data_IF_785517760322
#
_entry.id   IF_785517760322
#
_cell.length_a   1.000
_cell.length_b   1.000
_cell.length_c   1.000
_cell.angle_alpha   90.00
_cell.angle_beta   90.00
_cell.angle_gamma   90.00
#
_symmetry.space_group_name_H-M   'P 1'
#
loop_
_entity.id
_entity.type
_entity.pdbx_description
1 polymer ?
#
# COMPACT_ATOMS: atom_id res chain seq x y z
N UNK A 1 -38.42 -16.15 -40.54
CA UNK A 1 -38.63 -15.40 -39.29
C UNK A 1 -39.52 -14.45 -39.07
N UNK A 2 -40.84 -15.01 -37.89
CA UNK A 2 -42.57 -13.68 -38.27
C UNK A 2 -41.88 -12.36 -37.71
N UNK A 3 -42.78 -11.46 -38.40
CA UNK A 3 -42.21 -10.20 -38.36
C UNK A 3 -43.67 -9.72 -37.27
N UNK A 4 -43.09 -9.53 -35.75
CA UNK A 4 -43.92 -8.81 -34.56
C UNK A 4 -44.79 -8.14 -34.81
N UNK A 5 -45.98 -7.80 -34.09
CA UNK A 5 -47.01 -6.41 -34.82
C UNK A 5 -46.75 -6.36 -32.86
N UNK A 6 -46.19 -5.43 -33.36
CA UNK A 6 -45.90 -4.89 -31.86
C UNK A 6 -46.49 -3.09 -31.72
N UNK A 7 -47.70 -2.79 -32.28
CA UNK A 7 -47.69 -1.56 -32.20
C UNK A 7 -49.34 -1.80 -31.66
N UNK A 8 -49.69 -2.11 -30.70
CA UNK A 8 -51.04 -2.24 -30.28
C UNK A 8 -51.39 -0.73 -29.33
N UNK A 9 -52.03 -0.35 -29.39
CA UNK A 9 -52.16 1.45 -28.68
C UNK A 9 -53.34 1.41 -27.93
N UNK A 10 -53.33 0.02 -27.10
CA UNK A 10 -54.15 0.01 -26.53
C UNK A 10 -54.43 0.12 -24.95
N UNK A 11 -53.40 0.79 -24.19
CA UNK A 11 -52.73 1.04 -23.23
C UNK A 11 -52.81 2.27 -22.49
N UNK A 12 -53.03 3.76 -23.41
CA UNK A 12 -53.03 4.58 -22.87
C UNK A 12 -54.47 5.26 -22.12
N UNK A 13 -54.21 6.39 -21.08
CA UNK A 13 -55.63 6.30 -20.34
C UNK A 13 -56.21 7.54 -21.33
N UNK A 14 -57.99 7.10 -22.38
CA UNK A 14 -58.83 7.80 -22.98
C UNK A 14 -59.96 8.26 -22.00
N UNK A 15 -59.52 9.68 -22.25
CA UNK A 15 -60.60 11.08 -21.77
C UNK A 15 -61.98 10.61 -22.33
N UNK A 16 -63.21 11.13 -21.32
CA UNK A 16 -64.24 10.60 -21.76
C UNK A 16 -64.27 11.38 -23.19
N UNK A 17 -65.51 11.73 -24.08
CA UNK A 17 -65.70 12.18 -25.21
C UNK A 17 -66.45 13.35 -24.58
N UNK A 18 -66.11 14.26 -25.47
CA UNK A 18 -66.83 15.65 -25.17
C UNK A 18 -66.04 16.21 -23.76
N UNK A 19 -65.00 15.43 -22.96
CA UNK A 19 -64.34 15.71 -21.74
C UNK A 19 -63.55 17.70 -21.87
N UNK A 20 -63.03 17.80 -22.94
CA UNK A 20 -62.28 19.22 -23.25
C UNK A 20 -63.40 20.23 -23.54
N UNK A 21 -64.28 19.95 -24.71
CA UNK A 21 -65.28 20.83 -25.20
C UNK A 21 -66.35 21.28 -23.97
N UNK A 22 -66.64 20.28 -22.85
CA UNK A 22 -67.41 20.58 -22.17
C UNK A 22 -66.91 21.11 -20.77
N UNK A 23 -65.71 21.50 -21.10
CA UNK A 23 -64.69 21.74 -19.88
C UNK A 23 -65.06 22.61 -19.06
N UNK A 24 -64.95 24.02 -20.01
CA UNK A 24 -65.06 25.37 -20.14
C UNK A 24 -66.45 25.58 -18.92
N UNK A 25 -67.63 25.35 -20.13
CA UNK A 25 -69.15 24.99 -19.19
C UNK A 25 -69.26 24.77 -18.09
N UNK A 26 -68.63 23.23 -17.69
CA UNK A 26 -68.25 23.01 -16.36
C UNK A 26 -67.70 23.77 -15.50
N UNK A 27 -66.37 24.29 -15.30
CA UNK A 27 -65.61 25.29 -15.08
C UNK A 27 -66.51 26.43 -14.46
N UNK A 28 -67.29 27.03 -15.13
CA UNK A 28 -67.85 28.21 -15.12
C UNK A 28 -69.41 28.37 -14.19
N UNK A 29 -69.93 26.74 -14.46
CA UNK A 29 -70.72 26.54 -13.52
C UNK A 29 -70.14 26.44 -11.85
N UNK A 30 -69.11 25.98 -12.24
CA UNK A 30 -68.46 25.46 -10.30
C UNK A 30 -68.54 26.69 -10.26
N UNK A 31 -67.52 27.17 -10.66
CA UNK A 31 -67.19 28.72 -10.26
C UNK A 31 -68.10 29.62 -10.61
N UNK A 32 -68.75 29.98 -9.20
CA UNK A 32 -69.66 31.22 -9.29
C UNK A 32 -69.22 32.68 -9.74
N UNK A 33 -69.00 32.80 -11.12
CA UNK A 33 -68.75 34.35 -11.57
C UNK A 33 -70.00 35.38 -11.76
N UNK A 34 -70.80 35.04 -10.50
CA UNK A 34 -71.98 36.23 -10.14
C UNK A 34 -71.08 37.49 -9.14
N UNK A 35 -70.41 38.60 -10.04
CA UNK A 35 -70.60 39.64 -9.46
C UNK A 35 -69.76 39.94 -7.95
N UNK A 36 -68.75 40.46 -8.25
CA UNK A 36 -67.94 40.42 -7.15
C UNK A 36 -68.06 41.46 -5.42
N UNK A 37 -69.28 41.23 -5.51
CA UNK A 37 -70.10 42.44 -3.95
C UNK A 37 -70.49 41.36 -2.96
N UNK A 38 -71.20 40.24 -3.07
CA UNK A 38 -72.16 39.17 -2.44
C UNK A 38 -71.79 38.03 -2.48
N UNK A 39 -70.61 37.43 -2.63
CA UNK A 39 -70.04 36.20 -2.19
C UNK A 39 -69.14 36.34 -0.77
N UNK A 40 -68.34 37.82 -0.85
CA UNK A 40 -67.74 38.28 0.60
C UNK A 40 -68.54 38.40 2.33
N UNK A 41 -69.78 38.40 2.01
CA UNK A 41 -70.80 39.40 2.84
C UNK A 41 -71.40 38.40 3.57
N UNK A 42 -71.80 37.31 2.92
CA UNK A 42 -73.21 36.44 3.42
C UNK A 42 -72.60 34.86 3.32
N UNK A 43 -71.41 34.06 3.20
CA UNK A 43 -70.79 33.14 3.94
C UNK A 43 -69.71 33.45 4.27
N UNK A 44 -69.91 33.14 5.73
CA UNK A 44 -68.86 32.70 6.40
C UNK A 44 -67.92 31.35 5.57
N UNK A 45 -66.77 32.20 4.41
CA UNK A 45 -66.03 31.38 4.12
C UNK A 45 -64.88 31.03 5.30
N UNK A 46 -65.10 30.05 6.18
CA UNK A 46 -64.07 29.44 6.80
C UNK A 46 -62.81 28.88 5.36
N UNK A 47 -62.26 29.35 5.35
CA UNK A 47 -60.70 29.07 4.69
C UNK A 47 -61.04 27.45 5.52
N UNK A 48 -61.01 26.19 4.13
CA UNK A 48 -61.08 24.97 4.43
C UNK A 48 -60.40 24.61 5.44
N UNK A 49 -59.24 25.35 5.41
CA UNK A 49 -58.00 25.46 6.78
C UNK A 49 -58.33 26.06 8.31
N UNK A 50 -59.45 25.20 8.66
CA UNK A 50 -59.29 25.54 10.28
C UNK A 50 -58.49 24.75 10.92
N UNK A 51 -57.99 25.00 11.99
CA UNK A 51 -56.86 24.43 12.83
C UNK A 51 -57.91 24.41 14.04
N UNK A 52 -58.05 22.60 14.40
CA UNK A 52 -58.39 22.66 15.89
C UNK A 52 -58.19 23.88 16.88
N UNK A 53 -59.13 24.02 17.85
CA UNK A 53 -59.09 25.13 18.95
C UNK A 53 -57.56 24.13 19.59
N UNK A 54 -57.05 25.13 20.37
CA UNK A 54 -55.59 24.53 20.98
C UNK A 54 -55.16 23.90 20.28
N UNK A 55 -54.73 23.87 18.98
CA UNK A 55 -53.92 23.32 18.33
C UNK A 55 -52.41 23.86 18.70
N UNK A 56 -52.08 24.74 19.14
CA UNK A 56 -50.28 25.06 19.43
C UNK A 56 -49.97 24.88 20.92
N UNK A 57 -51.31 24.44 21.55
CA UNK A 57 -50.86 24.27 22.82
C UNK A 57 -50.16 23.16 23.57
N UNK A 58 -49.43 23.65 24.29
CA UNK A 58 -48.23 22.55 24.61
C UNK A 58 -47.35 21.93 23.53
N UNK A 59 -47.67 22.71 22.08
CA UNK A 59 -46.56 21.90 21.03
C UNK A 59 -45.00 22.46 21.38
N UNK A 60 -44.78 23.59 21.83
CA UNK A 60 -43.11 23.43 22.15
C UNK A 60 -43.02 22.75 23.50
N UNK A 61 -43.34 22.23 24.42
CA UNK A 61 -43.63 21.09 25.56
C UNK A 61 -43.31 20.31 24.94
N UNK A 62 -44.04 19.31 23.60
CA UNK A 62 -44.12 17.99 23.11
C UNK A 62 -42.74 18.00 22.72
N UNK A 63 -42.68 19.07 21.62
CA UNK A 63 -41.08 19.17 20.83
C UNK A 63 -40.05 19.14 21.64
N UNK A 64 -39.98 19.96 22.64
CA UNK A 64 -38.63 20.06 23.86
C UNK A 64 -38.91 18.40 24.24
N UNK A 65 -39.94 17.60 24.88
CA UNK A 65 -39.63 16.50 25.27
C UNK A 65 -39.17 15.55 23.94
N UNK A 66 -39.34 15.75 23.39
CA UNK A 66 -39.35 14.54 21.64
C UNK A 66 -37.55 14.77 21.31
N UNK A 67 -37.24 16.41 21.62
CA UNK A 67 -35.55 16.11 21.30
C UNK A 67 -34.74 16.33 22.63
N UNK A 68 -35.56 16.16 23.82
CA UNK A 68 -34.67 15.62 25.29
C UNK A 68 -34.39 14.20 25.18
N UNK A 69 -35.71 13.29 24.77
CA UNK A 69 -35.72 11.96 24.65
C UNK A 69 -35.02 11.49 23.66
N UNK A 70 -34.83 12.02 22.64
CA UNK A 70 -34.18 11.53 21.54
C UNK A 70 -32.49 11.37 22.14
N UNK A 71 -32.19 12.28 23.09
CA UNK A 71 -30.65 12.06 23.98
C UNK A 71 -30.35 10.87 24.59
N UNK A 72 -31.41 9.57 23.62
CA UNK A 72 -30.78 8.39 24.21
C UNK A 72 -29.19 8.23 23.48
N UNK A 73 -28.23 7.71 24.23
CA UNK A 73 -27.08 7.86 23.05
C UNK A 73 -27.08 6.88 22.22
N UNK A 74 -27.31 7.26 21.45
CA UNK A 74 -27.04 6.43 20.02
C UNK A 74 -25.98 5.78 20.17
N UNK A 75 -26.03 4.31 20.10
CA UNK A 75 -25.15 3.34 20.73
C UNK A 75 -24.07 3.49 19.45
N UNK A 76 -22.97 4.49 19.88
CA UNK A 76 -21.97 4.56 19.10
C UNK A 76 -20.63 3.67 18.86
N UNK A 77 -20.57 2.12 18.26
CA UNK A 77 -19.79 1.34 18.43
C UNK A 77 -18.66 2.07 18.03
N UNK A 78 -17.30 1.98 18.85
CA UNK A 78 -16.51 1.97 18.04
C UNK A 78 -15.78 1.36 16.64
N UNK A 79 -15.18 1.58 15.58
CA UNK A 79 -15.13 0.91 14.35
C UNK A 79 -13.86 0.20 14.68
N UNK A 80 -12.98 0.64 15.42
CA UNK A 80 -11.53 0.68 15.64
C UNK A 80 -11.01 -0.17 17.37
N UNK A 81 -11.36 -1.36 17.20
CA UNK A 81 -11.45 -2.22 18.32
C UNK A 81 -10.16 -2.96 18.55
N UNK A 82 -9.71 -2.76 20.04
CA UNK A 82 -7.81 -2.94 20.64
C UNK A 82 -7.89 -4.10 20.14
N UNK A 83 -8.44 -5.20 20.15
CA UNK A 83 -9.14 -6.70 19.94
C UNK A 83 -8.47 -6.76 18.48
N UNK A 84 -8.78 -6.07 17.79
CA UNK A 84 -8.51 -6.90 16.17
C UNK A 84 -7.26 -5.76 15.66
N UNK A 85 -7.09 -5.03 16.37
CA UNK A 85 -5.55 -4.22 16.19
C UNK A 85 -4.20 -5.37 16.59
N UNK A 86 -4.82 -5.78 18.00
CA UNK A 86 -3.54 -7.06 18.25
C UNK A 86 -3.97 -8.24 17.78
N UNK A 87 -4.85 -8.84 17.03
CA UNK A 87 -4.85 -9.75 15.93
C UNK A 87 -3.95 -9.80 14.56
N UNK A 88 -3.91 -8.50 14.55
CA UNK A 88 -3.03 -8.06 12.66
C UNK A 88 -2.02 -7.41 13.41
N UNK A 89 -1.62 -7.54 14.43
CA UNK A 89 -0.04 -7.25 14.84
C UNK A 89 0.89 -7.89 14.84
N UNK A 90 0.58 -9.41 14.43
CA UNK A 90 1.70 -10.32 14.18
C UNK A 90 1.91 -10.47 12.98
N UNK A 91 0.72 -10.00 11.92
CA UNK A 91 1.42 -9.91 10.86
C UNK A 91 2.18 -8.74 10.12
N UNK A 92 1.55 -7.65 10.80
CA UNK A 92 2.04 -6.35 10.64
C UNK A 92 3.89 -6.45 10.80
N UNK A 93 4.29 -6.92 11.77
CA UNK A 93 5.22 -7.38 12.54
C UNK A 93 6.09 -8.21 11.45
N UNK A 94 5.32 -9.33 10.67
CA UNK A 94 6.08 -10.32 9.91
C UNK A 94 6.91 -9.20 8.62
N UNK A 95 5.68 -8.63 8.50
CA UNK A 95 5.97 -7.68 7.81
C UNK A 95 7.07 -6.48 7.41
N UNK A 96 6.94 -6.00 8.68
CA UNK A 96 8.48 -4.92 8.98
C UNK A 96 9.37 -5.92 9.12
N UNK A 97 9.59 -7.63 9.46
CA UNK A 97 10.91 -7.96 9.91
C UNK A 97 11.20 -8.22 8.39
N UNK A 98 11.03 -8.44 7.62
CA UNK A 98 10.57 -8.85 5.87
C UNK A 98 11.78 -7.45 5.16
N UNK A 99 10.81 -6.69 5.28
CA UNK A 99 10.97 -5.48 4.77
C UNK A 99 12.42 -4.87 5.35
N UNK A 100 12.88 -4.99 6.61
CA UNK A 100 14.16 -4.62 7.30
C UNK A 100 14.83 -5.60 6.91
N UNK A 101 14.72 -6.88 6.67
CA UNK A 101 15.70 -7.88 5.98
C UNK A 101 15.64 -7.54 4.41
N UNK A 102 15.12 -7.04 3.73
CA UNK A 102 15.02 -7.00 2.20
C UNK A 102 15.53 -5.37 1.58
N UNK A 103 15.74 -4.41 2.79
CA UNK A 103 16.53 -3.39 2.81
C UNK A 103 18.09 -3.82 2.68
N UNK A 104 18.91 -4.05 1.12
CA UNK A 104 20.11 -4.48 1.53
C UNK A 104 20.45 -3.29 1.79
N UNK A 105 21.42 -3.00 2.37
CA UNK A 105 22.77 -2.03 2.62
C UNK A 105 23.64 -2.79 1.90
N UNK A 106 23.55 -1.78 0.72
CA UNK A 106 25.31 -1.68 -0.19
C UNK A 106 26.36 -1.29 0.90
N UNK A 107 26.79 -2.47 1.24
CA UNK A 107 27.99 -2.38 1.75
C UNK A 107 29.30 -1.69 0.96
N UNK A 108 29.51 -0.74 0.92
CA UNK A 108 30.51 -0.41 0.89
C UNK A 108 31.96 -0.50 1.06
N UNK A 109 32.14 -1.96 1.26
CA UNK A 109 33.18 -2.58 0.93
C UNK A 109 34.21 -2.51 -0.13
N UNK A 110 35.38 -1.59 -0.04
CA UNK A 110 35.98 -1.01 -0.79
C UNK A 110 37.25 -1.89 -1.14
N UNK A 111 38.35 -2.39 -2.20
CA UNK A 111 39.64 -3.00 -1.91
C UNK A 111 40.40 -2.05 -1.19
N UNK A 112 40.17 -0.79 -1.22
CA UNK A 112 40.88 0.11 -0.34
C UNK A 112 40.81 0.07 1.40
N UNK A 113 40.11 -0.22 1.75
CA UNK A 113 39.52 -0.57 2.99
C UNK A 113 40.62 -1.89 3.43
N UNK A 114 40.98 -3.07 2.92
CA UNK A 114 41.87 -4.09 2.90
C UNK A 114 43.64 -3.70 3.52
N UNK A 115 43.42 -3.95 4.27
CA UNK A 115 45.18 -3.11 5.49
C UNK A 115 46.24 -4.42 4.94
N UNK A 116 47.58 -4.31 4.70
CA UNK A 116 48.82 -4.85 4.77
C UNK A 116 48.51 -5.88 5.82
N UNK A 117 48.06 -5.59 6.84
CA UNK A 117 47.91 -6.29 8.30
C UNK A 117 46.63 -7.54 8.21
N UNK A 118 45.76 -6.91 7.48
CA UNK A 118 44.35 -8.00 7.17
C UNK A 118 45.34 -9.19 6.24
N UNK A 119 45.64 -8.56 5.14
CA UNK A 119 46.48 -9.39 4.24
C UNK A 119 47.67 -10.55 4.70
N UNK A 120 48.21 -9.82 5.69
CA UNK A 120 49.12 -11.06 6.25
C UNK A 120 48.16 -12.03 7.62
N UNK A 121 47.26 -11.41 7.81
CA UNK A 121 46.33 -12.45 9.07
C UNK A 121 45.63 -13.32 7.81
N UNK A 122 45.46 -13.08 6.98
CA UNK A 122 44.31 -13.72 6.13
C UNK A 122 45.52 -14.97 4.99
N UNK A 123 46.86 -14.28 4.98
CA UNK A 123 47.77 -15.41 4.98
C UNK A 123 48.11 -16.49 5.73
N UNK A 124 48.09 -15.89 6.89
CA UNK A 124 48.86 -17.27 8.08
C UNK A 124 47.96 -18.05 8.53
N UNK A 125 46.46 -17.61 9.00
CA UNK A 125 45.28 -18.19 9.20
C UNK A 125 44.92 -19.53 8.54
N UNK A 126 46.15 -20.67 7.91
CA UNK A 126 46.11 -21.32 6.39
C UNK A 126 44.63 -21.09 5.57
N UNK A 127 43.83 -20.17 5.42
CA UNK A 127 42.90 -19.90 4.67
C UNK A 127 43.41 -19.35 3.35
N UNK A 128 44.75 -20.11 2.83
CA UNK A 128 45.20 -20.18 1.53
C UNK A 128 45.45 -21.32 1.14
N UNK A 129 45.23 -22.10 0.23
CA UNK A 129 45.40 -23.50 0.17
C UNK A 129 45.81 -23.00 -1.44
N UNK A 130 47.34 -22.66 -2.46
CA UNK A 130 47.85 -22.25 -2.99
C UNK A 130 48.83 -23.50 -3.25
N UNK A 131 47.97 -23.94 -4.62
CA UNK A 131 49.03 -25.38 -5.45
C UNK A 131 49.94 -24.57 -5.88
N UNK A 132 50.82 -25.51 -6.32
CA UNK A 132 52.78 -25.51 -7.01
C UNK A 132 52.35 -24.62 -7.71
N UNK A 133 51.45 -25.04 -8.81
CA UNK A 133 50.96 -24.38 -10.12
C UNK A 133 51.11 -22.47 -10.36
N UNK A 134 49.63 -22.61 -9.21
CA UNK A 134 48.97 -21.11 -8.68
C UNK A 134 49.82 -20.05 -8.55
N UNK A 135 51.13 -21.01 -7.77
CA UNK A 135 52.17 -20.05 -7.41
C UNK A 135 53.04 -19.49 -7.98
N UNK A 136 53.51 -20.73 -9.04
CA UNK A 136 54.63 -20.78 -10.57
C UNK A 136 53.72 -19.90 -11.43
N UNK A 137 52.72 -19.64 -11.47
CA UNK A 137 51.78 -18.92 -12.35
C UNK A 137 52.11 -17.19 -11.32
N UNK A 138 52.16 -16.62 -10.34
CA UNK A 138 52.49 -15.88 -10.14
C UNK A 138 53.49 -15.56 -10.08
N UNK A 139 54.72 -16.28 -9.99
CA UNK A 139 55.94 -15.84 -10.49
C UNK A 139 56.74 -15.36 -11.93
N UNK A 140 55.26 -15.57 -12.94
CA UNK A 140 55.58 -15.71 -14.10
C UNK A 140 55.38 -14.46 -14.64
N UNK A 141 56.23 -13.38 -15.39
CA UNK A 141 56.23 -12.85 -16.75
C UNK A 141 56.56 -11.36 -16.28
N UNK A 142 56.88 -10.42 -15.31
CA UNK A 142 57.21 -9.01 -15.07
C UNK A 142 58.02 -8.98 -14.32
N UNK A 143 58.39 -9.62 -13.31
CA UNK A 143 59.05 -8.99 -11.81
C UNK A 143 60.72 -8.97 -12.01
N UNK A 144 61.40 -8.01 -11.77
CA UNK A 144 62.85 -8.15 -11.93
C UNK A 144 63.13 -8.45 -10.46
N UNK A 145 63.29 -9.57 -10.57
CA UNK A 145 63.80 -10.10 -8.85
C UNK A 145 65.32 -9.82 -8.54
N UNK A 146 66.26 -8.91 -9.37
CA UNK A 146 67.64 -8.42 -9.37
C UNK A 146 67.70 -7.34 -8.75
N UNK A 147 66.07 -6.82 -8.74
CA UNK A 147 66.94 -5.44 -7.42
C UNK A 147 66.51 -5.87 -5.79
N UNK A 148 65.56 -6.97 -5.67
CA UNK A 148 65.65 -7.38 -4.68
C UNK A 148 66.56 -8.26 -3.89
N UNK A 149 67.41 -9.44 -4.77
CA UNK A 149 67.88 -9.97 -4.18
C UNK A 149 70.09 -8.99 -3.95
N UNK A 150 69.75 -7.85 -5.13
CA UNK A 150 71.50 -7.07 -5.47
C UNK A 150 71.37 -6.22 -3.98
N UNK A 151 70.18 -6.44 -2.57
CA UNK A 151 69.85 -5.80 -1.37
C UNK A 151 70.95 -6.55 -0.34
N UNK A 152 70.53 -7.89 -0.38
CA UNK A 152 70.92 -8.80 0.72
C UNK A 152 71.58 -9.70 -0.07
N UNK A 153 73.76 -9.09 0.17
CA UNK A 153 74.38 -9.99 0.09
C UNK A 153 74.66 -11.28 0.75
N UNK A 154 73.52 -12.24 0.23
CA UNK A 154 73.76 -13.68 0.96
C UNK A 154 75.10 -14.17 0.91
N UNK A 155 75.75 -14.32 2.11
CA UNK A 155 77.01 -14.39 2.43
C UNK A 155 77.37 -16.26 1.90
N UNK A 156 78.23 -16.43 1.19
CA UNK A 156 78.46 -17.73 0.76
C UNK A 156 78.65 -18.90 1.93
N UNK A 157 79.02 -18.43 2.93
CA UNK A 157 78.61 -19.50 3.73
C UNK A 157 77.51 -19.67 4.53
N UNK A 158 76.25 -18.64 4.58
CA UNK A 158 74.69 -19.15 4.29
C UNK A 158 74.23 -20.36 3.69
N UNK A 159 74.30 -19.85 2.23
CA UNK A 159 74.61 -20.56 1.32
C UNK A 159 74.92 -22.59 1.35
N UNK A 160 76.35 -22.17 2.39
CA UNK A 160 76.71 -23.56 2.13
C UNK A 160 76.47 -24.45 3.54
N UNK A 161 76.18 -23.78 4.41
CA UNK A 161 75.18 -24.05 5.45
C UNK A 161 74.02 -24.72 5.21
N UNK A 162 73.55 -23.92 3.86
CA UNK A 162 71.53 -24.84 4.07
C UNK A 162 72.08 -25.63 2.85
N UNK A 163 73.08 -25.51 2.38
CA UNK A 163 73.18 -26.54 1.12
C UNK A 163 73.49 -28.21 1.53
N UNK A 164 74.31 -27.88 2.87
CA UNK A 164 74.65 -28.88 3.70
C UNK A 164 74.10 -29.63 4.66
N UNK A 165 72.86 -28.63 5.12
CA UNK A 165 71.69 -29.24 5.54
C UNK A 165 70.27 -30.03 4.69
N UNK A 166 70.95 -29.41 3.50
CA UNK A 166 69.72 -30.57 2.68
C UNK A 166 70.90 -31.85 2.30
N UNK A 167 69.56 -32.88 3.32
CA UNK A 167 70.35 -34.42 2.94
C UNK A 167 70.07 -34.27 0.80
N UNK A 168 70.90 -34.42 0.12
CA UNK A 168 71.27 -34.44 -0.91
C UNK A 168 70.82 -36.24 -0.88
N UNK A 169 69.54 -36.52 -1.26
CA UNK A 169 69.40 -37.71 -1.14
C UNK A 169 69.85 -38.04 -3.18
N UNK A 170 70.97 -39.05 -2.99
CA UNK A 170 71.67 -39.88 -3.80
C UNK A 170 70.46 -39.96 -5.03
N UNK A 171 69.77 -39.43 -5.38
CA UNK A 171 69.13 -39.26 -7.10
C UNK A 171 70.42 -39.14 -7.97
N UNK A 172 71.02 -40.36 -8.09
CA UNK A 172 72.05 -40.37 -9.34
C UNK A 172 71.00 -40.51 -10.07
N UNK A 173 71.22 -39.62 -11.36
CA UNK A 173 70.03 -39.37 -12.41
C UNK A 173 70.97 -40.81 -13.28
N UNK A 174 71.20 -41.64 -12.94
CA UNK A 174 71.69 -43.01 -14.07
C UNK A 174 71.09 -42.41 -15.60
N UNK A 175 71.60 -42.35 -16.24
CA UNK A 175 71.65 -42.12 -17.74
C UNK A 175 72.05 -43.72 -18.43
N UNK A 176 71.05 -44.50 -18.90
CA UNK A 176 70.98 -45.26 -19.99
C UNK A 176 70.08 -44.60 -21.21
#
# INVERSE_FOLDING_TARGET
MKKDKLHKNNGGFKVPEEYFENLESRLSKKIPFKTEKKLLSKTKYSSGFKIPDEYFVGFENKILRKVKETKSKRKVISLITRKNILYFSSIAAMIAIIISLSISKESELSFNDITVADIYTYFNEENIELSTIEIAALLESDVSYTETLEKELINEDVILDYLSRGYLDDDIISVE
#
